data_IF_559718155154
#
_entry.id   IF_559718155154
#
_cell.length_a   1.000
_cell.length_b   1.000
_cell.length_c   1.000
_cell.angle_alpha   90.00
_cell.angle_beta   90.00
_cell.angle_gamma   90.00
#
_symmetry.space_group_name_H-M   'P 1'
#
loop_
_entity.id
_entity.type
_entity.pdbx_description
1 polymer ?
#
# COMPACT_ATOMS: atom_id res chain seq x y z
N UNK A 1 -28.84 9.11 -11.13
CA UNK A 1 -30.41 8.11 -11.50
C UNK A 1 -30.36 7.08 -10.47
N UNK A 2 -31.19 7.19 -9.54
CA UNK A 2 -31.64 6.11 -8.70
C UNK A 2 -32.35 5.05 -9.57
N UNK A 3 -31.58 3.80 -9.06
CA UNK A 3 -32.14 2.42 -9.68
C UNK A 3 -33.31 2.04 -9.03
N UNK A 4 -34.01 1.63 -9.85
CA UNK A 4 -35.69 1.19 -9.01
C UNK A 4 -35.39 -0.07 -7.78
N UNK A 5 -35.52 0.02 -6.51
CA UNK A 5 -35.11 -1.12 -5.95
C UNK A 5 -36.05 -2.59 -6.63
N UNK A 6 -34.95 -3.47 -7.13
CA UNK A 6 -35.18 -4.76 -7.45
C UNK A 6 -35.84 -5.89 -6.30
N UNK A 7 -35.91 -6.50 -6.72
CA UNK A 7 -36.42 -7.64 -5.66
C UNK A 7 -35.53 -8.41 -4.94
N UNK A 8 -35.23 -8.53 -4.25
CA UNK A 8 -33.78 -8.94 -2.79
C UNK A 8 -33.39 -9.94 -3.05
N UNK A 9 -31.96 -10.27 -3.19
CA UNK A 9 -31.63 -11.25 -3.78
C UNK A 9 -31.94 -12.52 -2.18
N UNK A 10 -32.53 -12.43 -1.16
CA UNK A 10 -33.00 -13.31 -0.62
C UNK A 10 -34.48 -13.80 -1.10
N UNK A 11 -35.37 -13.09 -1.66
CA UNK A 11 -36.64 -13.40 -2.33
C UNK A 11 -36.27 -13.91 -3.59
N UNK A 12 -35.46 -13.49 -4.29
CA UNK A 12 -35.03 -14.47 -5.60
C UNK A 12 -34.86 -16.18 -5.17
N UNK A 13 -33.76 -16.15 -4.13
CA UNK A 13 -33.67 -17.46 -4.09
C UNK A 13 -34.39 -18.31 -3.55
N UNK A 14 -35.27 -17.63 -2.32
CA UNK A 14 -36.36 -18.20 -2.05
C UNK A 14 -37.43 -18.66 -2.70
N UNK A 15 -37.80 -17.80 -4.08
CA UNK A 15 -38.61 -18.34 -5.00
C UNK A 15 -38.05 -19.37 -5.85
N UNK A 16 -36.65 -19.29 -6.20
CA UNK A 16 -36.07 -20.44 -7.20
C UNK A 16 -36.20 -21.49 -6.21
N UNK A 17 -36.06 -21.49 -5.46
CA UNK A 17 -35.75 -22.75 -4.40
C UNK A 17 -37.54 -23.51 -3.76
N UNK A 18 -38.28 -22.77 -4.00
CA UNK A 18 -39.79 -23.27 -4.13
C UNK A 18 -40.55 -23.63 -5.22
N UNK A 19 -39.74 -22.57 -6.18
CA UNK A 19 -39.86 -22.99 -7.68
C UNK A 19 -39.70 -24.37 -8.07
N UNK A 20 -38.36 -24.69 -7.63
CA UNK A 20 -37.93 -26.10 -8.00
C UNK A 20 -38.04 -26.95 -7.33
N UNK A 21 -38.57 -27.15 -6.03
CA UNK A 21 -39.82 -27.79 -5.48
C UNK A 21 -40.80 -28.26 -5.84
N UNK A 22 -41.66 -27.29 -6.42
CA UNK A 22 -42.81 -27.36 -6.95
C UNK A 22 -42.94 -28.00 -8.24
N UNK A 23 -41.54 -27.62 -9.19
CA UNK A 23 -41.48 -28.20 -10.40
C UNK A 23 -41.08 -30.01 -10.40
N UNK A 24 -39.93 -30.32 -9.37
CA UNK A 24 -39.95 -31.56 -8.96
C UNK A 24 -40.94 -32.34 -8.15
N UNK A 25 -41.78 -31.88 -7.44
CA UNK A 25 -43.26 -31.81 -7.26
C UNK A 25 -43.93 -32.92 -8.25
N UNK A 26 -44.44 -31.66 -8.71
CA UNK A 26 -45.13 -31.82 -10.17
C UNK A 26 -44.95 -32.77 -11.09
N UNK A 27 -43.43 -33.19 -11.32
CA UNK A 27 -43.18 -34.65 -11.93
C UNK A 27 -43.08 -35.56 -11.47
N UNK A 28 -42.99 -35.86 -10.10
CA UNK A 28 -43.08 -37.17 -9.64
C UNK A 28 -44.36 -37.29 -9.32
N UNK A 29 -45.31 -36.26 -9.38
CA UNK A 29 -46.86 -36.70 -8.79
C UNK A 29 -47.39 -37.03 -10.62
N UNK A 30 -46.90 -36.11 -11.74
CA UNK A 30 -47.21 -36.85 -13.40
C UNK A 30 -46.90 -38.51 -13.20
N UNK A 31 -45.33 -38.88 -12.84
CA UNK A 31 -44.75 -39.94 -13.09
C UNK A 31 -45.50 -40.91 -12.22
N UNK A 32 -46.04 -40.76 -10.97
CA UNK A 32 -46.98 -41.13 -10.23
C UNK A 32 -48.38 -41.93 -11.00
N UNK A 33 -48.83 -40.78 -11.33
CA UNK A 33 -50.06 -40.58 -12.11
C UNK A 33 -50.11 -41.51 -13.23
N UNK A 34 -49.10 -41.54 -14.05
CA UNK A 34 -48.54 -42.50 -15.18
C UNK A 34 -48.47 -43.64 -14.75
N UNK A 35 -47.57 -44.18 -13.89
CA UNK A 35 -47.16 -45.49 -13.23
C UNK A 35 -48.73 -45.50 -12.82
N UNK A 36 -49.58 -45.42 -12.09
CA UNK A 36 -50.56 -45.80 -11.87
C UNK A 36 -51.55 -46.55 -13.15
N UNK A 37 -51.85 -45.35 -14.07
CA UNK A 37 -52.48 -45.26 -15.18
C UNK A 37 -52.31 -46.34 -16.29
N UNK A 38 -51.03 -46.79 -16.16
CA UNK A 38 -50.50 -48.12 -16.77
C UNK A 38 -50.31 -49.34 -15.98
N UNK A 39 -49.73 -49.19 -14.92
CA UNK A 39 -49.93 -50.59 -14.02
C UNK A 39 -51.31 -50.74 -13.88
N UNK A 40 -51.58 -51.99 -13.99
CA UNK A 40 -52.90 -53.00 -13.45
C UNK A 40 -52.18 -54.31 -12.93
N UNK A 41 -50.82 -54.21 -12.48
CA UNK A 41 -50.67 -55.01 -11.42
C UNK A 41 -51.67 -56.14 -11.08
N UNK A 42 -51.55 -57.45 -11.49
CA UNK A 42 -52.74 -58.63 -10.63
C UNK A 42 -52.33 -58.77 -8.95
N UNK A 43 -53.03 -58.03 -8.33
CA UNK A 43 -52.86 -58.00 -6.67
C UNK A 43 -53.38 -56.77 -5.88
N UNK A 44 -53.55 -55.81 -6.47
CA UNK A 44 -53.86 -54.65 -5.94
C UNK A 44 -55.61 -54.67 -6.41
N UNK A 45 -56.77 -54.87 -5.59
CA UNK A 45 -58.06 -54.77 -6.37
C UNK A 45 -58.50 -53.18 -5.82
N UNK A 46 -57.99 -51.89 -7.03
CA UNK A 46 -58.43 -50.94 -6.62
C UNK A 46 -59.15 -51.01 -8.04
N UNK A 47 -60.52 -50.41 -8.14
CA UNK A 47 -62.07 -50.90 -9.17
C UNK A 47 -61.72 -49.19 -9.65
N UNK A 48 -61.07 -49.13 -10.55
CA UNK A 48 -60.52 -48.19 -11.23
C UNK A 48 -61.46 -48.17 -12.45
N UNK A 49 -62.88 -48.12 -12.72
CA UNK A 49 -63.51 -48.11 -13.86
C UNK A 49 -63.55 -46.96 -14.87
N UNK A 50 -62.99 -45.73 -14.39
CA UNK A 50 -62.49 -44.48 -15.33
C UNK A 50 -61.02 -43.81 -14.95
N UNK A 51 -60.77 -43.08 -16.42
CA UNK A 51 -59.61 -41.74 -16.05
C UNK A 51 -60.33 -41.07 -14.97
N UNK A 52 -61.02 -41.16 -15.02
CA UNK A 52 -62.14 -40.00 -14.60
C UNK A 52 -62.04 -40.17 -12.97
N UNK A 53 -62.46 -41.13 -12.75
CA UNK A 53 -62.09 -41.40 -11.34
C UNK A 53 -61.02 -41.68 -10.69
N UNK A 54 -59.99 -42.11 -11.21
CA UNK A 54 -58.72 -41.94 -11.06
C UNK A 54 -58.01 -40.62 -10.86
N UNK A 55 -58.18 -39.59 -12.07
CA UNK A 55 -58.00 -38.39 -11.75
C UNK A 55 -59.12 -37.67 -10.19
N UNK A 56 -59.74 -38.21 -9.32
CA UNK A 56 -61.16 -37.71 -8.71
C UNK A 56 -60.35 -37.89 -7.47
N UNK A 57 -59.76 -39.33 -7.70
CA UNK A 57 -59.34 -39.67 -6.29
C UNK A 57 -57.67 -39.33 -5.71
N UNK A 58 -56.68 -38.94 -6.99
CA UNK A 58 -55.20 -38.47 -6.58
C UNK A 58 -55.43 -36.96 -7.10
N UNK A 59 -56.34 -35.83 -7.27
CA UNK A 59 -56.30 -34.83 -7.58
C UNK A 59 -56.35 -34.43 -5.76
N UNK A 60 -57.13 -34.59 -5.01
CA UNK A 60 -56.84 -33.47 -4.06
C UNK A 60 -55.65 -33.96 -3.39
N UNK A 61 -55.06 -35.17 -3.45
CA UNK A 61 -53.81 -35.91 -2.77
C UNK A 61 -52.68 -35.05 -3.02
N UNK A 62 -53.17 -34.80 -4.21
CA UNK A 62 -51.96 -33.64 -5.52
C UNK A 62 -52.09 -32.11 -4.79
N UNK A 63 -53.11 -31.99 -4.75
CA UNK A 63 -53.25 -30.33 -4.19
C UNK A 63 -52.78 -30.25 -3.40
N UNK A 64 -52.84 -31.23 -1.74
CA UNK A 64 -52.43 -31.02 -0.44
C UNK A 64 -50.63 -31.27 -0.56
N UNK A 65 -49.94 -32.46 -1.27
CA UNK A 65 -49.03 -32.40 -1.40
C UNK A 65 -48.11 -30.77 -2.30
N UNK A 66 -48.62 -30.66 -2.84
CA UNK A 66 -47.99 -29.31 -3.84
C UNK A 66 -48.36 -28.65 -2.69
N UNK A 67 -49.02 -27.60 -2.00
CA UNK A 67 -49.42 -26.74 -1.01
C UNK A 67 -48.79 -27.47 -0.16
N UNK A 68 -48.29 -28.58 0.79
CA UNK A 68 -46.97 -28.84 1.07
C UNK A 68 -45.85 -28.20 0.77
N UNK A 69 -45.87 -28.63 -0.15
CA UNK A 69 -44.32 -28.27 -0.92
C UNK A 69 -44.04 -26.75 -1.41
N UNK A 70 -45.03 -26.32 -1.38
CA UNK A 70 -45.21 -25.08 -1.65
C UNK A 70 -44.87 -24.05 -0.18
N UNK A 71 -45.42 -24.34 0.64
CA UNK A 71 -45.11 -23.33 1.91
C UNK A 71 -43.92 -23.76 2.55
N UNK A 72 -43.30 -25.62 2.67
CA UNK A 72 -41.94 -26.22 2.51
C UNK A 72 -41.12 -25.50 2.24
N UNK A 73 -41.31 -25.07 0.91
CA UNK A 73 -40.26 -24.57 -0.02
C UNK A 73 -40.29 -23.02 0.28
N UNK A 74 -41.10 -22.00 0.67
CA UNK A 74 -41.03 -21.04 1.11
C UNK A 74 -40.53 -20.75 2.27
N UNK A 75 -40.53 -21.48 3.39
CA UNK A 75 -40.02 -21.42 4.79
C UNK A 75 -38.76 -21.45 4.82
N UNK A 76 -38.54 -22.66 3.95
CA UNK A 76 -37.37 -23.70 4.36
C UNK A 76 -36.01 -22.41 3.27
N UNK A 77 -36.79 -22.26 1.91
CA UNK A 77 -35.96 -21.37 1.12
C UNK A 77 -35.24 -19.77 1.90
N UNK A 78 -36.25 -19.87 2.76
CA UNK A 78 -36.26 -18.19 3.38
C UNK A 78 -35.41 -18.22 4.62
N UNK A 79 -35.38 -19.39 5.52
CA UNK A 79 -34.42 -19.72 6.41
C UNK A 79 -33.25 -20.20 5.57
N UNK A 80 -32.77 -20.36 4.79
CA UNK A 80 -31.51 -21.10 4.27
C UNK A 80 -30.89 -19.70 3.52
N UNK A 81 -31.91 -19.31 2.58
CA UNK A 81 -31.39 -17.94 1.72
C UNK A 81 -30.58 -16.80 3.11
N UNK A 82 -31.28 -16.95 4.29
CA UNK A 82 -30.96 -15.86 4.84
C UNK A 82 -30.24 -16.08 5.90
N UNK A 83 -29.54 -17.91 6.00
CA UNK A 83 -28.26 -18.09 6.46
C UNK A 83 -27.24 -18.16 6.12
N UNK A 84 -27.34 -18.78 4.41
CA UNK A 84 -26.09 -18.42 3.56
C UNK A 84 -26.23 -17.11 3.63
N UNK A 85 -26.89 -15.83 3.05
CA UNK A 85 -26.43 -14.33 2.73
C UNK A 85 -26.11 -13.40 3.86
N UNK A 86 -25.87 -13.87 5.21
CA UNK A 86 -25.66 -13.65 6.45
C UNK A 86 -23.93 -13.13 6.82
N UNK A 87 -23.00 -13.93 6.14
CA UNK A 87 -21.68 -13.01 6.00
C UNK A 87 -21.97 -12.12 5.00
N UNK A 88 -22.45 -12.17 3.75
CA UNK A 88 -22.53 -10.59 3.11
C UNK A 88 -23.06 -9.27 3.60
N UNK A 89 -24.06 -9.42 4.35
CA UNK A 89 -24.58 -8.39 5.31
C UNK A 89 -23.79 -7.77 6.47
N UNK A 90 -23.01 -8.83 6.98
CA UNK A 90 -21.98 -8.29 7.84
C UNK A 90 -20.49 -7.67 6.97
N UNK A 91 -20.03 -8.32 5.90
CA UNK A 91 -19.23 -7.50 4.98
C UNK A 91 -19.64 -6.09 4.59
N UNK A 92 -21.01 -6.11 4.31
CA UNK A 92 -21.98 -4.73 3.82
C UNK A 92 -21.65 -3.69 4.75
N UNK A 93 -21.89 -4.50 5.88
CA UNK A 93 -22.10 -3.49 7.22
C UNK A 93 -20.27 -2.68 7.35
N UNK A 94 -19.40 -3.44 7.45
CA UNK A 94 -18.16 -3.36 8.03
C UNK A 94 -17.91 -2.51 6.83
N UNK A 95 -18.00 -2.79 5.15
CA UNK A 95 -17.41 -1.91 4.35
C UNK A 95 -18.30 -0.28 4.49
N UNK A 96 -19.68 -0.53 5.30
CA UNK A 96 -20.49 1.07 5.22
C UNK A 96 -19.70 1.70 6.71
N UNK A 97 -18.97 1.14 7.61
CA UNK A 97 -18.15 1.58 8.58
C UNK A 97 -17.05 2.30 8.23
N UNK A 98 -16.03 1.67 7.53
CA UNK A 98 -14.76 2.14 6.94
C UNK A 98 -15.31 3.16 6.02
N UNK A 99 -16.30 3.56 5.53
CA UNK A 99 -16.59 4.27 4.15
C UNK A 99 -16.95 5.59 5.24
N UNK A 100 -17.27 5.47 6.34
CA UNK A 100 -17.62 6.77 7.35
C UNK A 100 -16.45 6.94 8.47
N UNK A 101 -15.28 5.96 7.97
CA UNK A 101 -13.98 6.67 8.76
C UNK A 101 -13.53 5.54 9.61
N UNK A 102 -14.09 4.81 9.89
CA UNK A 102 -13.74 3.62 11.27
C UNK A 102 -12.97 2.22 10.50
N UNK A 103 -11.37 2.71 10.41
CA UNK A 103 -10.76 1.79 9.45
C UNK A 103 -10.46 0.45 10.65
N UNK A 104 -10.46 0.62 11.73
CA UNK A 104 -10.06 -0.41 12.64
C UNK A 104 -10.99 -1.48 13.17
N UNK A 105 -11.89 -1.06 12.33
CA UNK A 105 -13.56 -2.39 12.44
C UNK A 105 -12.64 -3.62 11.30
N UNK A 106 -13.15 -4.62 11.64
CA UNK A 106 -12.71 -6.02 11.24
C UNK A 106 -14.47 -7.08 11.00
N UNK A 107 -13.51 -7.57 10.14
CA UNK A 107 -15.20 -8.29 10.01
C UNK A 107 -14.93 -9.62 10.51
N UNK A 108 -13.81 -10.54 11.10
CA UNK A 108 -13.50 -11.54 11.93
C UNK A 108 -14.44 -12.64 11.63
N UNK A 109 -14.80 -13.37 10.72
CA UNK A 109 -16.09 -13.92 10.17
C UNK A 109 -15.35 -15.31 10.97
N UNK A 110 -16.28 -15.61 11.68
CA UNK A 110 -15.99 -16.94 12.62
C UNK A 110 -16.85 -18.53 12.02
N UNK A 111 -15.87 -19.36 11.63
CA UNK A 111 -16.86 -20.60 11.18
C UNK A 111 -15.50 -21.34 10.08
N UNK A 112 -16.18 -22.03 9.03
CA UNK A 112 -15.58 -22.87 8.21
C UNK A 112 -14.59 -21.97 7.23
N UNK A 113 -13.68 -22.78 6.68
CA UNK A 113 -12.45 -21.84 5.48
C UNK A 113 -13.39 -22.32 4.14
N UNK A 114 -14.37 -20.70 4.18
CA UNK A 114 -15.21 -20.92 2.84
C UNK A 114 -14.50 -20.00 2.18
N UNK A 115 -15.48 -19.59 0.80
CA UNK A 115 -15.19 -18.33 -0.19
C UNK A 115 -15.57 -16.82 0.74
N UNK A 116 -16.45 -16.71 1.63
CA UNK A 116 -16.83 -16.00 1.97
C UNK A 116 -16.08 -15.26 3.38
N UNK A 117 -15.17 -16.95 3.86
CA UNK A 117 -14.10 -16.08 4.93
C UNK A 117 -12.93 -15.80 4.71
N UNK A 118 -12.84 -16.21 3.29
CA UNK A 118 -11.41 -15.66 2.15
C UNK A 118 -11.48 -14.72 1.32
N UNK A 119 -12.88 -13.95 1.55
CA UNK A 119 -13.61 -12.84 1.23
C UNK A 119 -13.57 -11.96 2.42
N UNK A 120 -13.73 -12.16 3.66
CA UNK A 120 -13.31 -11.76 4.20
C UNK A 120 -12.17 -11.13 5.06
N UNK A 121 -10.79 -12.05 4.72
CA UNK A 121 -9.88 -12.17 5.38
C UNK A 121 -9.00 -11.36 4.45
N UNK A 122 -9.39 -11.36 3.34
CA UNK A 122 -8.70 -10.56 2.19
C UNK A 122 -9.42 -9.12 2.17
N UNK A 123 -10.65 -8.68 2.88
CA UNK A 123 -11.03 -7.53 3.05
C UNK A 123 -10.18 -6.14 4.35
N UNK A 124 -10.19 -7.51 5.54
CA UNK A 124 -9.51 -7.27 6.74
C UNK A 124 -7.79 -6.82 6.43
N UNK A 125 -7.66 -7.67 5.29
CA UNK A 125 -5.71 -7.28 5.27
C UNK A 125 -5.95 -5.51 4.43
N UNK A 126 -6.96 -5.96 3.62
CA UNK A 126 -7.02 -4.21 2.59
C UNK A 126 -6.86 -3.33 3.44
N UNK A 127 -8.35 -3.24 5.01
CA UNK A 127 -8.35 -2.63 5.64
C UNK A 127 -7.42 -2.36 6.64
N UNK A 128 -6.39 -2.90 7.25
CA UNK A 128 -5.32 -3.41 7.82
C UNK A 128 -4.06 -2.16 7.09
N UNK A 129 -4.18 -2.46 5.72
CA UNK A 129 -3.34 -1.70 4.78
C UNK A 129 -3.66 -0.61 5.01
N UNK A 130 -4.43 0.16 4.61
CA UNK A 130 -5.34 1.26 4.68
C UNK A 130 -5.34 2.50 6.04
N UNK A 131 -5.42 1.68 7.21
CA UNK A 131 -5.29 2.26 7.95
C UNK A 131 -3.55 2.30 8.56
N UNK A 132 -2.65 1.55 8.60
CA UNK A 132 -1.52 1.75 8.49
C UNK A 132 -0.72 2.80 7.37
N UNK A 133 -1.52 2.89 6.14
CA UNK A 133 -1.10 3.80 5.56
C UNK A 133 -1.95 5.93 5.66
N UNK A 134 -2.79 5.41 5.97
CA UNK A 134 -3.69 6.67 7.00
C UNK A 134 -2.58 7.27 8.00
N UNK A 135 -2.27 6.12 9.10
CA UNK A 135 -1.26 6.38 10.29
C UNK A 135 0.19 7.12 10.05
N UNK A 136 0.66 6.73 8.80
CA UNK A 136 1.49 6.98 8.42
C UNK A 136 1.56 8.73 7.75
N UNK A 137 0.45 8.35 7.27
CA UNK A 137 0.13 9.93 6.02
C UNK A 137 0.10 10.98 7.64
N UNK A 138 -0.86 10.63 8.77
CA UNK A 138 -1.10 11.31 9.68
C UNK A 138 0.43 11.74 10.97
N UNK A 139 1.33 11.22 10.80
CA UNK A 139 2.42 10.75 11.32
C UNK A 139 3.41 11.99 10.42
N UNK A 140 3.35 11.44 9.34
CA UNK A 140 4.35 12.28 8.43
C UNK A 140 4.05 13.92 8.47
N UNK A 141 2.24 14.19 8.17
CA UNK A 141 1.81 15.73 8.56
C UNK A 141 2.33 16.35 9.96
N UNK A 142 2.09 15.51 10.90
CA UNK A 142 2.15 16.12 11.86
C UNK A 142 3.98 16.22 12.29
N UNK A 143 4.90 15.78 11.68
CA UNK A 143 6.08 15.99 12.31
C UNK A 143 6.74 16.56 10.98
N UNK A 144 6.22 17.02 9.85
CA UNK A 144 6.25 18.11 8.85
C UNK A 144 6.04 19.33 9.88
N UNK A 145 4.47 19.46 10.13
CA UNK A 145 4.24 20.35 10.90
C UNK A 145 5.35 21.19 12.17
N UNK A 146 5.75 20.16 13.03
CA UNK A 146 6.46 20.58 13.59
C UNK A 146 7.83 21.00 13.89
N UNK A 147 8.43 20.20 12.08
CA UNK A 147 9.67 20.57 11.56
C UNK A 147 10.30 22.08 10.98
N UNK A 148 8.53 22.26 10.44
CA UNK A 148 8.18 24.02 10.50
C UNK A 148 8.33 24.59 10.77
N UNK A 149 7.36 24.47 12.24
CA UNK A 149 6.88 25.47 13.08
C UNK A 149 8.55 25.91 13.87
N UNK A 150 9.47 25.05 14.07
CA UNK A 150 11.08 25.36 14.81
C UNK A 150 11.21 26.34 13.84
N UNK A 151 11.97 26.32 12.23
CA UNK A 151 12.74 27.52 11.95
C UNK A 151 11.78 28.66 12.18
N UNK A 152 10.61 29.03 11.89
CA UNK A 152 9.89 29.73 12.20
C UNK A 152 9.78 30.58 13.69
N UNK A 153 9.63 29.98 14.16
CA UNK A 153 9.77 30.52 15.49
C UNK A 153 11.35 31.36 15.71
N UNK A 154 12.29 30.65 15.40
CA UNK A 154 13.64 30.83 15.46
C UNK A 154 13.85 32.36 15.22
N UNK A 155 13.15 32.14 13.52
CA UNK A 155 13.28 33.54 12.63
C UNK A 155 12.51 34.62 13.26
N UNK A 156 11.06 34.00 13.68
CA UNK A 156 10.55 35.34 14.70
C UNK A 156 11.11 35.86 16.00
N UNK A 157 12.08 35.33 16.45
CA UNK A 157 12.77 35.26 18.06
C UNK A 157 13.98 36.34 17.65
N UNK A 158 14.75 35.79 16.59
CA UNK A 158 15.75 36.77 15.40
C UNK A 158 15.45 38.06 15.61
N UNK A 159 14.00 38.04 14.55
CA UNK A 159 13.30 39.42 14.09
C UNK A 159 13.29 40.50 15.56
N UNK A 160 12.81 39.49 16.40
CA UNK A 160 12.43 40.23 17.51
C UNK A 160 13.65 41.08 18.07
N UNK A 161 14.78 39.83 18.37
CA UNK A 161 15.26 40.72 19.06
C UNK A 161 16.54 41.78 18.29
N UNK A 162 16.47 41.53 16.64
CA UNK A 162 16.61 42.91 16.14
C UNK A 162 15.96 44.44 16.23
N UNK A 163 14.35 43.92 16.53
CA UNK A 163 13.78 45.27 16.45
C UNK A 163 13.89 45.66 17.82
N UNK A 164 14.14 44.94 19.10
CA UNK A 164 14.37 45.65 20.45
C UNK A 164 15.80 46.30 20.95
N UNK A 165 17.02 46.11 19.84
CA UNK A 165 18.02 46.03 20.13
C UNK A 165 19.09 46.56 18.77
N UNK A 166 18.88 47.90 17.88
CA UNK A 166 19.17 48.55 16.96
C UNK A 166 20.70 48.48 16.76
N UNK A 167 21.18 48.94 17.98
CA UNK A 167 22.61 49.19 17.84
C UNK A 167 23.34 47.80 17.58
N UNK A 168 22.71 46.92 17.80
CA UNK A 168 23.83 45.22 17.34
C UNK A 168 23.79 45.05 16.19
N UNK A 169 25.10 44.25 15.67
CA UNK A 169 26.05 44.21 14.09
C UNK A 169 24.81 42.70 13.83
N UNK A 170 23.93 43.48 12.96
CA UNK A 170 23.19 43.03 11.90
C UNK A 170 23.64 42.06 10.72
N UNK A 171 24.96 42.22 10.82
CA UNK A 171 25.80 41.10 9.82
C UNK A 171 25.56 39.53 10.35
N UNK A 172 25.84 39.13 11.84
CA UNK A 172 25.65 38.20 12.13
C UNK A 172 23.90 37.56 12.21
N UNK A 173 22.95 38.53 12.88
CA UNK A 173 21.78 38.42 12.49
C UNK A 173 21.69 37.88 11.15
N UNK A 174 21.86 38.53 9.98
CA UNK A 174 21.50 38.67 8.85
C UNK A 174 21.73 37.25 8.36
N UNK A 175 23.08 36.82 8.78
CA UNK A 175 23.47 35.35 8.49
C UNK A 175 23.23 34.36 8.69
N UNK A 176 22.49 34.23 10.44
CA UNK A 176 22.00 33.02 10.88
C UNK A 176 20.28 33.12 10.45
N UNK A 177 19.80 34.15 9.76
CA UNK A 177 18.00 34.48 9.51
C UNK A 177 18.52 33.66 8.05
N UNK A 178 19.30 33.82 7.08
CA UNK A 178 19.53 33.52 6.14
C UNK A 178 20.11 31.64 5.92
N UNK A 179 20.78 31.18 7.03
CA UNK A 179 20.79 30.29 6.98
C UNK A 179 19.79 29.19 7.51
N UNK A 180 18.72 29.96 8.41
CA UNK A 180 17.47 29.24 8.89
C UNK A 180 16.26 29.43 8.02
N UNK A 181 16.21 30.32 6.85
CA UNK A 181 15.64 30.58 6.06
C UNK A 181 15.86 29.38 4.82
N UNK A 182 17.19 29.41 4.36
CA UNK A 182 18.02 28.47 3.70
C UNK A 182 17.38 26.94 3.84
N UNK A 183 17.45 26.56 5.62
CA UNK A 183 17.09 25.17 6.08
C UNK A 183 15.32 24.82 5.97
N UNK A 184 14.17 25.84 6.14
CA UNK A 184 13.46 25.94 5.88
C UNK A 184 12.34 25.68 4.21
N UNK A 185 13.83 26.41 3.33
CA UNK A 185 13.30 26.16 2.11
C UNK A 185 13.85 24.60 2.06
N UNK A 186 14.89 24.08 2.25
CA UNK A 186 15.17 22.59 2.19
C UNK A 186 14.50 21.73 2.57
N UNK A 187 13.59 22.01 3.89
CA UNK A 187 12.54 21.22 4.13
C UNK A 187 11.51 21.11 3.55
N UNK A 188 11.22 22.18 2.95
CA UNK A 188 9.41 22.39 2.28
C UNK A 188 9.89 21.67 0.96
N UNK A 189 11.12 21.41 -0.16
CA UNK A 189 11.28 20.76 -1.06
C UNK A 189 11.68 19.50 -0.92
N UNK A 190 12.24 19.58 -0.29
CA UNK A 190 12.16 17.64 0.81
C UNK A 190 10.67 16.85 0.64
N UNK A 191 9.84 17.76 1.44
CA UNK A 191 8.47 17.62 1.43
C UNK A 191 7.57 17.26 -0.02
N UNK A 192 7.48 18.18 -0.54
CA UNK A 192 7.14 18.47 -2.20
C UNK A 192 7.85 17.39 -2.79
N UNK A 193 9.20 17.25 -2.86
CA UNK A 193 9.42 15.81 -3.40
C UNK A 193 8.67 14.38 -3.05
N UNK A 194 8.64 14.27 -1.60
CA UNK A 194 7.85 12.98 -1.35
C UNK A 194 6.94 12.70 -1.85
N UNK A 195 6.27 14.49 -1.84
CA UNK A 195 4.87 14.01 -2.34
C UNK A 195 4.66 13.79 -4.09
N UNK A 196 5.23 14.55 -4.35
CA UNK A 196 5.43 13.88 -5.75
C UNK A 196 5.69 12.51 -6.26
N UNK A 197 6.69 12.10 -5.70
CA UNK A 197 7.70 10.45 -5.93
C UNK A 197 6.38 9.26 -5.67
N UNK A 198 5.51 9.68 -4.43
CA UNK A 198 4.34 9.14 -4.48
C UNK A 198 3.44 9.09 -5.67
N UNK A 199 2.91 9.72 -6.26
CA UNK A 199 2.02 9.89 -7.39
C UNK A 199 2.27 9.50 -8.88
N UNK A 200 3.81 9.05 -8.94
CA UNK A 200 4.36 8.07 -9.75
C UNK A 200 4.05 9.03 -11.00
N UNK A 201 3.72 9.39 -11.29
CA UNK A 201 3.48 11.03 -12.46
C UNK A 201 4.95 11.44 -12.52
N UNK A 202 6.20 11.03 -13.39
CA UNK A 202 7.14 12.01 -14.24
C UNK A 202 6.86 11.26 -15.46
N UNK A 203 7.84 12.03 -16.49
CA UNK A 203 8.70 11.57 -17.19
C UNK A 203 9.93 10.41 -17.70
N UNK A 204 9.09 9.25 -18.22
CA UNK A 204 10.73 8.09 -17.68
C UNK A 204 11.15 8.24 -19.73
N UNK A 205 12.72 8.20 -19.25
CA UNK A 205 13.85 8.34 -20.12
C UNK A 205 14.85 7.37 -19.42
N UNK A 206 15.68 6.85 -20.89
CA UNK A 206 16.79 5.89 -20.69
C UNK A 206 17.87 6.93 -20.04
N UNK A 207 18.34 6.52 -18.71
CA UNK A 207 19.22 7.25 -17.76
C UNK A 207 21.30 6.25 -17.65
N UNK A 208 22.03 6.74 -17.80
CA UNK A 208 23.09 5.63 -16.85
C UNK A 208 23.30 6.23 -15.90
N UNK A 209 23.25 5.11 -14.67
CA UNK A 209 23.02 5.78 -13.44
C UNK A 209 24.59 6.19 -12.74
N UNK A 210 25.73 5.41 -13.37
CA UNK A 210 27.19 5.63 -13.42
C UNK A 210 27.16 6.94 -13.83
N UNK A 211 26.68 7.69 -14.71
CA UNK A 211 26.96 9.04 -14.94
C UNK A 211 26.27 10.08 -13.99
N UNK A 212 25.17 9.50 -13.21
CA UNK A 212 24.30 9.87 -12.61
C UNK A 212 24.85 10.20 -11.17
N UNK A 213 25.62 8.58 -11.18
CA UNK A 213 26.50 8.72 -10.06
C UNK A 213 28.27 10.59 -9.68
N UNK A 214 28.92 9.74 -10.51
CA UNK A 214 29.56 11.08 -10.83
C UNK A 214 29.26 11.98 -11.07
N UNK A 215 27.88 12.45 -11.70
CA UNK A 215 27.78 14.12 -10.99
C UNK A 215 27.22 14.48 -10.19
N UNK A 216 26.46 13.63 -9.32
CA UNK A 216 26.47 13.53 -7.38
C UNK A 216 27.81 13.63 -6.95
N UNK A 217 28.59 13.14 -6.82
CA UNK A 217 30.29 12.84 -6.43
C UNK A 217 30.95 14.14 -6.82
N UNK A 218 30.99 14.71 -8.32
CA UNK A 218 31.31 16.72 -8.66
C UNK A 218 30.90 17.42 -7.96
N UNK A 219 29.41 17.22 -7.93
CA UNK A 219 28.67 18.17 -7.36
C UNK A 219 29.18 18.53 -5.63
N UNK A 220 29.15 17.29 -4.68
CA UNK A 220 29.74 17.19 -3.59
C UNK A 220 31.13 17.34 -3.36
N UNK A 221 31.95 17.10 -4.06
CA UNK A 221 32.92 17.06 -4.10
C UNK A 221 33.57 18.52 -2.94
N UNK A 222 33.60 19.77 -3.06
CA UNK A 222 33.49 20.69 -2.38
C UNK A 222 33.62 20.91 -0.91
N UNK A 223 31.87 20.06 -0.76
CA UNK A 223 31.66 20.02 0.99
C UNK A 223 32.43 18.53 1.28
N UNK A 224 32.88 17.76 0.52
CA UNK A 224 33.57 16.34 0.82
C UNK A 224 35.17 17.07 1.77
N UNK A 225 35.30 17.48 0.73
CA UNK A 225 36.87 18.30 0.55
C UNK A 225 37.18 19.48 1.61
N UNK A 226 36.35 20.09 2.09
CA UNK A 226 36.09 20.82 3.37
C UNK A 226 36.20 20.42 4.84
N UNK A 227 35.34 19.21 4.97
CA UNK A 227 35.27 17.92 6.08
C UNK A 227 36.58 17.11 5.67
N UNK A 228 37.33 17.10 4.64
CA UNK A 228 39.21 16.25 4.86
C UNK A 228 38.42 14.69 4.34
N UNK A 229 37.11 14.83 3.52
CA UNK A 229 36.78 13.16 3.08
C UNK A 229 37.16 12.87 1.99
N UNK A 230 37.40 11.46 1.26
CA UNK A 230 37.62 11.24 0.08
C UNK A 230 36.50 10.67 -0.17
N UNK A 231 35.85 10.66 -1.80
CA UNK A 231 34.68 10.32 -2.43
C UNK A 231 35.68 9.67 -3.32
N UNK A 232 35.36 8.30 -3.22
CA UNK A 232 35.55 7.38 -4.45
C UNK A 232 34.21 6.77 -5.34
N UNK A 233 34.73 6.57 -6.52
CA UNK A 233 33.23 6.49 -7.57
C UNK A 233 34.21 4.94 -8.47
N UNK A 234 33.71 3.82 -8.85
CA UNK A 234 33.72 2.92 -9.29
C UNK A 234 32.34 1.96 -10.27
N UNK A 235 32.56 1.01 -10.89
CA UNK A 235 31.65 0.16 -11.49
C UNK A 235 31.83 0.50 -13.02
N UNK A 236 29.96 -0.45 -13.48
CA UNK A 236 29.73 -0.25 -14.96
C UNK A 236 28.89 0.37 -14.89
N UNK A 237 29.22 0.76 -16.30
CA UNK A 237 27.43 1.71 -17.04
C UNK A 237 26.27 0.74 -16.63
N UNK A 238 25.22 1.60 -16.14
CA UNK A 238 24.08 0.92 -15.56
C UNK A 238 23.13 1.51 -16.35
N UNK A 239 22.69 1.12 -17.68
CA UNK A 239 21.43 2.21 -18.21
C UNK A 239 20.33 1.76 -17.22
N UNK A 240 19.52 2.12 -17.31
CA UNK A 240 18.06 2.41 -16.46
C UNK A 240 16.83 2.88 -16.81
N UNK A 241 15.59 2.81 -16.85
CA UNK A 241 14.68 3.56 -17.37
C UNK A 241 13.95 4.55 -16.03
N UNK A 242 14.29 6.15 -16.27
CA UNK A 242 13.54 6.61 -14.89
C UNK A 242 13.91 8.20 -15.45
N UNK A 243 13.64 9.38 -14.47
CA UNK A 243 13.63 10.44 -14.36
C UNK A 243 15.12 10.71 -14.10
N UNK A 244 15.95 11.27 -15.23
CA UNK A 244 16.66 11.97 -14.48
C UNK A 244 17.18 12.60 -13.20
N UNK A 245 16.52 13.52 -13.11
CA UNK A 245 16.25 14.67 -11.98
C UNK A 245 16.08 13.86 -10.67
N UNK A 246 14.80 13.17 -10.95
CA UNK A 246 14.81 12.06 -9.60
C UNK A 246 15.86 11.37 -9.40
N UNK A 247 16.19 10.65 -10.35
CA UNK A 247 17.67 10.37 -9.97
C UNK A 247 18.52 10.60 -9.07
N UNK A 248 18.78 11.78 -9.75
CA UNK A 248 20.29 12.31 -9.39
C UNK A 248 19.74 13.11 -8.17
N UNK A 249 18.43 13.27 -8.01
CA UNK A 249 18.47 14.11 -6.37
C UNK A 249 18.36 12.64 -4.90
N UNK A 250 18.11 11.57 -6.07
CA UNK A 250 17.88 10.42 -5.12
C UNK A 250 19.99 10.17 -4.63
N UNK A 251 20.35 10.51 -5.47
CA UNK A 251 22.02 9.45 -5.45
C UNK A 251 22.24 11.02 -4.49
N UNK A 252 22.07 12.60 -5.09
CA UNK A 252 22.95 13.48 -4.17
C UNK A 252 22.52 13.46 -2.57
N UNK A 253 20.90 13.21 -2.63
CA UNK A 253 20.82 12.48 -1.10
C UNK A 253 21.47 11.35 -0.49
N UNK A 254 22.20 10.40 -0.94
CA UNK A 254 22.79 9.19 -0.31
C UNK A 254 24.54 9.61 -0.59
N UNK A 255 24.71 10.49 -1.08
CA UNK A 255 26.67 10.62 -1.28
C UNK A 255 26.36 12.14 -0.18
N UNK A 256 25.38 13.23 -0.23
CA UNK A 256 25.28 13.95 1.13
C UNK A 256 25.20 13.32 2.73
N UNK A 257 24.42 12.51 2.49
CA UNK A 257 24.27 11.11 4.04
C UNK A 257 25.35 11.09 4.43
N UNK A 258 25.86 10.51 3.27
CA UNK A 258 27.26 9.73 3.40
C UNK A 258 28.43 10.62 3.77
N UNK A 259 28.09 11.73 3.63
CA UNK A 259 29.41 12.86 4.03
C UNK A 259 29.15 13.33 5.16
N UNK A 260 28.08 13.99 5.61
CA UNK A 260 27.56 14.39 6.95
C UNK A 260 27.56 13.44 8.30
N UNK A 261 27.29 12.31 7.83
CA UNK A 261 27.61 11.07 8.63
C UNK A 261 28.51 10.30 8.61
N UNK A 262 29.86 10.82 8.18
CA UNK A 262 31.11 10.58 8.18
C UNK A 262 32.05 10.45 9.31
N UNK A 263 32.99 9.98 9.67
CA UNK A 263 34.20 10.18 10.56
C UNK A 263 34.63 11.67 10.27
N UNK A 264 34.92 12.23 11.38
CA UNK A 264 35.12 13.54 11.44
C UNK A 264 36.63 13.79 10.53
N UNK A 265 37.51 12.49 10.65
CA UNK A 265 38.96 12.84 10.21
C UNK A 265 39.41 11.48 9.36
N UNK A 266 39.46 11.37 8.08
CA UNK A 266 40.10 10.65 7.17
C UNK A 266 39.43 9.29 6.73
N UNK A 267 37.64 10.15 6.96
CA UNK A 267 36.74 9.39 6.01
C UNK A 267 36.65 9.12 5.22
N UNK A 268 35.86 7.97 4.33
CA UNK A 268 35.80 8.00 2.78
C UNK A 268 34.60 7.32 2.45
N UNK A 269 33.94 7.86 1.64
CA UNK A 269 32.44 7.57 0.73
C UNK A 269 33.10 6.93 -0.33
N UNK A 270 32.47 5.52 -0.50
CA UNK A 270 32.56 4.65 -1.69
C UNK A 270 30.81 4.73 -2.91
N UNK A 271 31.25 5.02 -3.95
CA UNK A 271 30.50 4.80 -5.01
C UNK A 271 30.30 3.84 -5.74
N UNK A 272 29.58 2.86 -5.80
CA UNK A 272 29.85 1.85 -7.07
C UNK A 272 28.39 1.31 -7.51
N UNK A 273 28.61 1.35 -9.16
CA UNK A 273 27.57 0.90 -9.54
C UNK A 273 27.51 -0.39 -10.60
N UNK A 274 26.71 -1.24 -10.17
CA UNK A 274 26.55 -2.25 -11.00
C UNK A 274 25.57 -2.73 -12.07
N UNK A 275 25.59 -3.47 -12.75
CA UNK A 275 25.32 -3.98 -13.79
C UNK A 275 24.81 -5.35 -13.56
N UNK A 276 23.68 -6.11 -13.73
CA UNK A 276 22.67 -7.38 -13.39
C UNK A 276 21.95 -7.48 -14.21
N UNK A 277 21.37 -8.83 -14.99
CA UNK A 277 20.63 -9.42 -16.02
C UNK A 277 19.39 -8.50 -15.89
N UNK A 278 18.83 -8.24 -14.99
CA UNK A 278 17.09 -7.36 -14.69
C UNK A 278 17.15 -6.37 -13.80
N UNK A 279 18.42 -5.83 -13.34
CA UNK A 279 18.28 -4.40 -12.95
C UNK A 279 19.77 -4.00 -12.92
N UNK A 280 19.87 -2.66 -12.30
CA UNK A 280 21.51 -2.00 -12.03
C UNK A 280 20.85 -1.79 -10.60
N UNK A 281 22.34 -1.69 -9.96
CA UNK A 281 22.34 -1.28 -8.34
C UNK A 281 23.22 -0.15 -8.13
N UNK A 282 23.05 0.45 -7.50
CA UNK A 282 24.15 1.91 -6.91
C UNK A 282 24.44 1.16 -5.34
N UNK A 283 25.34 1.09 -4.97
CA UNK A 283 25.74 0.92 -3.53
C UNK A 283 26.63 2.58 -2.97
N UNK A 284 26.26 3.08 -1.95
CA UNK A 284 26.35 4.07 -1.54
C UNK A 284 27.17 3.91 -0.03
N UNK A 285 28.48 3.52 0.18
CA UNK A 285 29.31 3.11 1.51
C UNK A 285 29.80 4.64 2.01
N UNK A 286 29.80 4.39 3.14
CA UNK A 286 30.72 5.44 3.83
C UNK A 286 30.99 5.07 5.43
N UNK A 287 32.47 5.73 5.95
CA UNK A 287 33.13 5.05 7.49
C UNK A 287 31.87 5.83 8.20
N UNK A 288 32.27 5.77 9.44
CA UNK A 288 31.01 5.64 10.49
C UNK A 288 31.25 5.62 11.75
N UNK A 289 30.24 5.78 12.87
CA UNK A 289 30.43 5.32 13.96
C UNK A 289 29.71 3.72 13.46
N UNK A 290 29.78 2.56 14.50
CA UNK A 290 28.90 1.54 14.57
C UNK A 290 27.22 1.69 14.66
N UNK A 291 26.44 0.83 13.55
CA UNK A 291 25.28 1.33 13.90
C UNK A 291 24.42 0.14 14.11
N UNK A 292 23.44 -0.04 15.42
CA UNK A 292 22.81 -1.54 15.22
C UNK A 292 22.21 -1.51 14.24
N UNK A 293 21.52 -2.73 14.27
CA UNK A 293 20.61 -3.35 13.02
C UNK A 293 19.49 -2.84 13.22
N UNK A 294 18.50 -2.45 14.66
CA UNK A 294 17.68 -1.94 15.41
C UNK A 294 17.69 -0.72 14.63
N UNK A 295 18.68 0.15 14.72
CA UNK A 295 18.73 1.86 14.11
C UNK A 295 18.31 1.72 12.89
N UNK A 296 19.27 0.87 12.25
CA UNK A 296 19.40 1.15 10.67
C UNK A 296 18.33 0.59 9.99
N UNK A 297 17.02 -0.15 10.62
CA UNK A 297 16.38 -0.73 10.02
C UNK A 297 15.00 0.82 10.15
N UNK A 298 15.03 1.42 11.12
CA UNK A 298 14.13 2.93 10.85
C UNK A 298 15.07 4.42 10.44
N UNK A 299 16.24 4.07 10.21
CA UNK A 299 16.75 5.38 9.01
C UNK A 299 16.02 6.14 8.37
N UNK A 300 15.24 4.89 7.21
CA UNK A 300 14.64 5.35 6.18
C UNK A 300 13.04 6.05 6.63
N UNK A 301 12.61 5.87 7.69
CA UNK A 301 11.34 6.59 7.73
C UNK A 301 11.72 8.29 8.05
N UNK A 302 10.86 9.16 7.79
CA UNK A 302 10.47 10.34 7.60
C UNK A 302 11.23 10.78 9.11
N UNK A 303 11.58 11.85 9.35
CA UNK A 303 12.05 12.11 10.24
C UNK A 303 12.21 11.91 11.46
N UNK A 304 12.96 10.53 11.44
CA UNK A 304 13.54 9.98 11.95
C UNK A 304 15.38 10.16 12.13
N UNK A 305 16.01 9.97 13.45
CA UNK A 305 17.48 10.84 13.40
C UNK A 305 17.71 9.40 14.34
N UNK A 306 19.40 9.09 14.06
CA UNK A 306 19.95 8.40 14.82
C UNK A 306 20.79 8.92 16.23
N UNK A 307 19.92 8.41 16.91
CA UNK A 307 20.39 9.25 18.49
C UNK A 307 21.40 10.87 18.76
N UNK A 308 20.51 10.80 20.18
CA UNK A 308 21.18 12.33 20.24
C UNK A 308 22.20 13.00 20.10
N UNK A 309 23.42 12.64 20.18
CA UNK A 309 24.39 13.20 19.35
C UNK A 309 24.94 13.94 18.92
N UNK A 310 24.10 13.83 17.35
CA UNK A 310 24.22 14.54 15.86
C UNK A 310 23.09 15.73 16.52
N UNK A 311 22.92 16.55 17.30
CA UNK A 311 22.36 17.62 17.60
C UNK A 311 23.71 19.12 16.73
N UNK A 312 24.61 18.27 16.07
CA UNK A 312 24.96 20.01 15.16
C UNK A 312 24.12 20.59 14.57
N UNK A 313 24.43 21.52 14.23
CA UNK A 313 23.65 22.31 13.26
C UNK A 313 24.17 22.36 11.80
N UNK A 314 24.68 21.47 11.52
CA UNK A 314 24.51 20.82 9.98
C UNK A 314 23.78 19.26 9.55
N UNK A 315 23.43 18.74 10.44
CA UNK A 315 22.73 17.59 10.15
C UNK A 315 21.03 18.11 10.09
N UNK A 316 21.10 17.47 8.70
CA UNK A 316 19.75 17.62 8.09
C UNK A 316 18.49 16.92 8.47
N UNK A 317 17.42 17.44 7.76
CA UNK A 317 15.79 17.13 8.51
C UNK A 317 15.03 15.86 8.29
N UNK A 318 16.44 14.78 8.40
CA UNK A 318 16.15 13.56 8.68
C UNK A 318 14.82 12.77 7.54
N UNK A 319 15.75 13.91 6.40
CA UNK A 319 14.14 13.27 5.24
C UNK A 319 15.02 12.29 3.71
N UNK A 320 16.46 12.67 3.79
CA UNK A 320 17.18 12.44 2.77
C UNK A 320 16.88 10.48 2.55
N UNK A 321 16.90 10.12 3.62
CA UNK A 321 16.92 8.54 3.24
C UNK A 321 15.13 8.28 3.08
N UNK A 322 14.47 9.08 3.29
CA UNK A 322 12.96 8.98 3.27
C UNK A 322 13.03 9.54 1.51
N UNK A 323 13.48 10.28 1.18
CA UNK A 323 13.21 10.46 -0.15
C UNK A 323 14.04 9.60 -1.13
N UNK A 324 14.91 9.01 -0.77
CA UNK A 324 15.76 7.83 -1.30
C UNK A 324 14.79 6.35 -1.37
N UNK A 325 13.94 6.29 -0.68
CA UNK A 325 13.20 5.16 -0.43
C UNK A 325 11.62 5.56 -1.69
N UNK A 326 11.57 6.64 -1.38
CA UNK A 326 10.26 7.00 -2.06
C UNK A 326 10.83 6.87 -3.76
N UNK A 327 11.70 7.98 -4.48
CA UNK A 327 12.13 7.66 -5.38
C UNK A 327 12.15 6.33 -5.96
N UNK A 328 13.28 5.85 -5.45
CA UNK A 328 13.46 4.07 -5.43
C UNK A 328 12.00 3.09 -5.70
N UNK A 329 11.02 3.14 -4.93
CA UNK A 329 10.19 2.41 -4.91
C UNK A 329 8.81 3.13 -6.45
N UNK A 330 9.06 4.42 -6.31
CA UNK A 330 8.52 5.46 -7.50
C UNK A 330 9.34 4.69 -8.98
N UNK A 331 10.57 4.16 -9.06
CA UNK A 331 10.80 3.70 -10.09
C UNK A 331 10.93 2.21 -9.99
N UNK A 332 10.38 1.78 -9.15
CA UNK A 332 9.98 -0.14 -9.38
C UNK A 332 11.52 -0.22 -8.63
N UNK A 333 11.69 0.33 -8.30
CA UNK A 333 13.09 -0.56 -7.39
C UNK A 333 13.03 -0.69 -5.89
N UNK A 334 14.27 -1.19 -4.95
CA UNK A 334 14.49 -1.49 -3.70
C UNK A 334 15.59 -0.86 -3.16
N UNK A 335 15.10 -0.68 -1.71
CA UNK A 335 16.60 0.01 -1.05
C UNK A 335 16.90 -1.01 -0.04
N UNK A 336 18.01 -1.35 0.30
CA UNK A 336 18.50 -1.94 1.22
C UNK A 336 19.75 -1.42 1.87
N UNK A 337 19.12 -0.77 3.75
CA UNK A 337 20.58 -0.21 4.06
C UNK A 337 20.80 -1.57 4.91
N UNK A 338 22.34 -1.66 5.32
CA UNK A 338 22.69 -2.84 6.12
C UNK A 338 23.89 -1.74 7.01
N UNK A 339 24.36 -2.07 8.40
CA UNK A 339 25.92 -1.67 8.73
C UNK A 339 26.59 -2.34 8.21
N UNK A 340 27.76 -1.22 8.49
CA UNK A 340 29.11 -1.97 8.07
C UNK A 340 30.03 -2.53 9.10
N UNK A 341 30.70 -3.28 9.07
CA UNK A 341 31.27 -4.41 10.38
C UNK A 341 32.07 -3.30 10.97
N UNK A 342 32.80 -2.38 9.84
CA UNK A 342 33.90 -1.52 10.83
C UNK A 342 33.48 -0.40 11.03
N UNK A 343 31.89 -0.24 11.02
CA UNK A 343 31.18 0.93 11.26
C UNK A 343 31.08 1.93 10.17
N UNK A 344 30.07 2.73 10.29
CA UNK A 344 29.21 3.33 8.89
C UNK A 344 28.21 2.64 8.62
N UNK A 345 27.59 2.80 7.34
CA UNK A 345 26.11 2.51 6.47
C UNK A 345 26.59 1.97 5.12
N UNK A 346 26.13 1.10 4.84
CA UNK A 346 26.11 1.03 3.59
C UNK A 346 24.65 0.50 2.70
N UNK A 347 23.98 1.83 1.85
CA UNK A 347 23.14 1.52 1.42
C UNK A 347 23.07 1.38 -0.18
N UNK A 348 22.07 0.51 -0.43
CA UNK A 348 22.14 -0.14 -1.92
C UNK A 348 20.82 -0.25 -2.24
N UNK A 349 21.00 0.42 -3.60
CA UNK A 349 19.99 0.99 -4.18
C UNK A 349 19.84 0.27 -5.76
N UNK A 350 18.74 -0.76 -5.90
CA UNK A 350 18.34 -1.48 -6.61
C UNK A 350 17.02 -0.96 -7.72
N UNK A 351 17.51 -0.85 -9.02
CA UNK A 351 16.20 -0.44 -10.20
C UNK A 351 16.19 -1.24 -11.24
N UNK A 352 15.13 -1.70 -11.82
CA UNK A 352 15.62 -2.14 -13.32
C UNK A 352 16.24 -2.12 -14.18
N UNK A 353 16.64 -2.87 -15.32
CA UNK A 353 17.63 -2.67 -15.96
C UNK A 353 16.87 -1.91 -17.29
N UNK A 354 17.06 -1.10 -17.79
CA UNK A 354 16.76 -0.83 -19.37
C UNK A 354 16.91 -1.63 -20.34
N UNK A 355 16.15 -1.95 -21.47
CA UNK A 355 15.55 -2.85 -21.84
C UNK A 355 16.59 -2.96 -23.62
N UNK A 356 17.64 -3.85 -23.27
CA UNK A 356 18.65 -3.78 -24.71
C UNK A 356 18.21 -3.27 -25.71
N UNK A 357 18.93 -1.78 -26.49
CA UNK A 357 18.67 -1.23 -27.66
C UNK A 357 18.81 -2.29 -28.42
N UNK A 358 17.94 -2.35 -29.11
CA UNK A 358 17.71 -2.95 -30.15
C UNK A 358 18.29 -1.99 -31.77
N UNK A 359 19.68 -2.17 -31.72
CA UNK A 359 20.26 -1.83 -32.89
C UNK A 359 19.33 -2.15 -34.08
N UNK A 360 18.11 -1.63 -34.44
CA UNK A 360 18.24 -1.74 -35.93
C UNK A 360 18.99 -2.00 -36.99
N UNK A 361 20.03 -2.95 -37.39
CA UNK A 361 20.89 -3.32 -38.30
C UNK A 361 20.02 -3.12 -39.82
#
# INVERSE_FOLDING_TARGET
MARAPGLSVRLKLTLSYAGFLMLAGAVLLAVGYFSLSRGVHPGVIFIVRSHADLLRAFAPTAVIVMAFLLVFGLLGGWLLAGRMLAPLTRITDATRTAASGSLSHRIELEGHQDEFRELADAFDTMLARLEAHVAEQQRFAANASHELRTPLAVTQTLLDVARNDPDRDNAELVDRLHAVNTRAIDLTEALLLLSRADQRSFTRERVDLSLIAEEAAETLLPLAEGRGLAIETSGDTTPTVGSYPLLLQLTTNLVHNAIVHNLPVQGTVWMTTSLHPESVMLTVENTGEKLSPQLVATLAEPFLRGTERTRTDHAGVGLGLAIVKSITQAHGGTVTLTPRAAGGLRVAVQLPAAPPTIVAT
#
